data_IF_159512284126
#
_entry.id   IF_159512284126
#
_cell.length_a   1.000
_cell.length_b   1.000
_cell.length_c   1.000
_cell.angle_alpha   90.00
_cell.angle_beta   90.00
_cell.angle_gamma   90.00
#
_symmetry.space_group_name_H-M   'P 1'
#
loop_
_entity.id
_entity.type
_entity.pdbx_description
1 polymer ?
#
# COMPACT_ATOMS: atom_id res chain seq x y z
N UNK A 1 -3.02 -34.55 -6.33
CA UNK A 1 -3.03 -33.66 -7.82
C UNK A 1 -1.84 -32.52 -7.42
N UNK A 2 -1.12 -32.68 -7.85
CA UNK A 2 -0.22 -30.88 -7.94
C UNK A 2 -0.77 -30.44 -9.40
N UNK A 3 -1.34 -29.50 -9.05
CA UNK A 3 -2.11 -28.89 -10.02
C UNK A 3 -0.76 -27.48 -10.87
N UNK A 4 -0.62 -27.90 -12.07
CA UNK A 4 0.42 -27.03 -12.59
C UNK A 4 0.27 -25.45 -12.82
N UNK A 5 0.39 -24.44 -12.35
CA UNK A 5 0.32 -23.37 -12.35
C UNK A 5 0.16 -22.95 -14.12
N UNK A 6 -0.62 -22.12 -14.29
CA UNK A 6 -0.79 -21.77 -15.78
C UNK A 6 -0.50 -20.88 -15.79
N UNK A 7 0.17 -19.89 -17.36
CA UNK A 7 1.02 -18.79 -17.37
C UNK A 7 0.75 -17.85 -17.81
N UNK A 8 0.10 -16.53 -16.65
CA UNK A 8 -0.19 -15.17 -16.67
C UNK A 8 1.06 -14.58 -17.97
N UNK A 9 0.73 -14.06 -18.98
CA UNK A 9 1.41 -13.14 -19.74
C UNK A 9 2.47 -13.33 -20.62
N UNK A 10 3.16 -12.89 -21.74
CA UNK A 10 3.95 -13.60 -22.39
C UNK A 10 5.68 -14.57 -22.27
N UNK A 11 5.80 -13.89 -20.87
CA UNK A 11 7.26 -14.32 -20.55
C UNK A 11 6.57 -15.88 -19.76
N UNK A 12 8.06 -17.05 -20.61
CA UNK A 12 7.40 -18.08 -19.63
C UNK A 12 8.57 -18.25 -18.89
N UNK A 13 8.42 -19.21 -17.44
CA UNK A 13 10.09 -20.05 -17.17
C UNK A 13 10.07 -21.46 -17.49
N UNK A 14 10.91 -21.97 -17.32
CA UNK A 14 10.91 -23.17 -17.80
C UNK A 14 10.53 -24.14 -16.37
N UNK A 15 10.26 -25.21 -17.12
CA UNK A 15 9.11 -26.34 -16.01
C UNK A 15 9.81 -27.03 -14.87
N UNK A 16 11.26 -26.75 -15.01
CA UNK A 16 11.81 -27.61 -14.20
C UNK A 16 12.38 -26.24 -12.78
N UNK A 17 12.14 -24.94 -13.08
CA UNK A 17 12.58 -24.10 -12.40
C UNK A 17 11.18 -23.42 -11.69
N UNK A 18 10.53 -23.52 -12.54
CA UNK A 18 8.77 -23.43 -12.21
C UNK A 18 8.33 -24.18 -10.99
N UNK A 19 8.37 -25.38 -10.72
CA UNK A 19 8.39 -26.34 -9.57
C UNK A 19 8.93 -25.81 -8.60
N UNK A 20 10.46 -25.90 -9.05
CA UNK A 20 11.08 -25.59 -7.94
C UNK A 20 10.79 -24.20 -7.02
N UNK A 21 10.65 -23.29 -8.04
CA UNK A 21 10.13 -21.59 -7.21
C UNK A 21 8.74 -21.53 -6.96
N UNK A 22 7.85 -22.45 -7.44
CA UNK A 22 6.76 -22.57 -6.41
C UNK A 22 6.40 -23.81 -4.93
N UNK A 23 7.75 -24.65 -4.94
CA UNK A 23 7.91 -25.31 -3.78
C UNK A 23 8.47 -24.09 -2.47
N UNK A 24 9.67 -23.29 -3.23
CA UNK A 24 9.83 -22.37 -2.22
C UNK A 24 9.30 -20.99 -2.11
N UNK A 25 8.03 -21.06 -2.63
CA UNK A 25 7.73 -19.76 -2.81
C UNK A 25 6.79 -19.53 -1.06
N UNK A 26 7.03 -17.98 -0.95
CA UNK A 26 6.30 -17.58 0.18
C UNK A 26 5.27 -17.52 0.30
N UNK A 27 4.43 -18.13 1.44
CA UNK A 27 2.48 -18.51 0.91
C UNK A 27 1.83 -17.09 1.53
N UNK A 28 1.23 -15.93 0.83
CA UNK A 28 0.78 -15.08 1.78
C UNK A 28 -0.76 -14.99 1.28
N UNK A 29 -2.15 -15.79 1.85
CA UNK A 29 -3.41 -15.75 1.50
C UNK A 29 -2.82 -16.20 0.18
N UNK A 30 -4.08 -16.22 -0.58
CA UNK A 30 -4.08 -16.98 -1.89
C UNK A 30 -3.24 -16.90 -2.48
N UNK A 31 -2.29 -15.85 -2.68
CA UNK A 31 -0.93 -15.54 -3.51
C UNK A 31 0.28 -16.51 -3.23
N UNK A 32 1.52 -16.26 -3.75
CA UNK A 32 2.91 -16.37 -3.13
C UNK A 32 3.81 -15.94 -3.71
N UNK A 33 4.72 -15.61 -3.25
CA UNK A 33 6.00 -14.65 -3.85
C UNK A 33 7.07 -16.19 -3.64
N UNK A 34 7.21 -16.21 -5.23
CA UNK A 34 8.85 -16.70 -5.65
C UNK A 34 9.94 -16.22 -5.64
N UNK A 35 11.37 -16.94 -6.31
CA UNK A 35 12.08 -16.17 -5.98
C UNK A 35 12.18 -15.68 -7.86
N UNK A 36 11.47 -16.02 -9.16
CA UNK A 36 11.37 -16.02 -10.39
C UNK A 36 9.96 -15.51 -10.67
N UNK A 37 8.67 -15.78 -9.87
CA UNK A 37 7.42 -15.40 -10.23
C UNK A 37 6.75 -15.13 -8.90
N UNK A 38 5.41 -14.34 -9.14
CA UNK A 38 4.98 -14.05 -8.73
C UNK A 38 3.79 -14.97 -8.96
N UNK A 39 3.28 -15.75 -8.13
CA UNK A 39 1.66 -16.54 -8.10
C UNK A 39 0.32 -16.06 -8.03
N UNK A 40 -0.48 -16.08 -8.46
CA UNK A 40 -1.75 -15.37 -8.58
C UNK A 40 -3.04 -16.35 -8.04
N UNK A 41 -4.01 -15.66 -7.35
CA UNK A 41 -5.13 -16.76 -7.43
C UNK A 41 -6.29 -16.57 -8.65
N UNK A 42 -6.95 -18.18 -8.62
CA UNK A 42 -8.11 -17.79 -9.48
C UNK A 42 -9.43 -17.63 -8.55
N UNK A 43 -10.52 -17.48 -9.04
CA UNK A 43 -11.41 -16.86 -8.12
C UNK A 43 -11.60 -18.19 -7.00
N UNK A 44 -11.35 -19.84 -7.56
CA UNK A 44 -11.51 -20.91 -6.52
C UNK A 44 -10.34 -21.41 -6.58
N UNK A 45 -9.01 -20.99 -6.44
CA UNK A 45 -7.71 -21.88 -6.73
C UNK A 45 -6.82 -20.97 -6.81
N UNK A 46 -6.02 -21.11 -5.09
CA UNK A 46 -4.87 -20.39 -4.89
C UNK A 46 -3.63 -21.18 -5.60
N UNK A 47 -2.82 -19.82 -6.14
CA UNK A 47 -1.99 -19.90 -6.57
C UNK A 47 -1.62 -20.54 -7.90
N UNK A 48 -2.96 -20.47 -8.75
CA UNK A 48 -3.86 -21.10 -9.80
C UNK A 48 -2.72 -20.79 -11.36
N UNK A 49 -2.13 -19.64 -11.01
CA UNK A 49 -1.54 -18.60 -12.13
C UNK A 49 -0.29 -18.39 -11.78
N UNK A 50 0.83 -17.91 -12.61
CA UNK A 50 2.20 -17.59 -11.94
C UNK A 50 2.76 -16.67 -13.05
N UNK A 51 3.23 -15.64 -13.43
CA UNK A 51 3.66 -14.42 -13.41
C UNK A 51 5.28 -13.88 -13.49
N UNK A 52 6.24 -14.15 -14.45
CA UNK A 52 7.38 -13.95 -13.97
C UNK A 52 7.76 -12.29 -13.36
N UNK A 53 8.68 -11.50 -12.68
CA UNK A 53 8.45 -10.53 -12.34
C UNK A 53 9.28 -10.09 -13.53
N UNK A 54 9.93 -9.88 -14.34
CA UNK A 54 9.90 -9.00 -15.66
C UNK A 54 8.81 -8.52 -16.51
N UNK A 55 7.40 -9.69 -16.33
CA UNK A 55 6.45 -8.92 -16.98
C UNK A 55 5.63 -8.29 -15.88
N UNK A 56 5.77 -8.09 -15.00
CA UNK A 56 5.07 -7.17 -13.78
C UNK A 56 5.82 -5.74 -14.04
N UNK A 57 4.66 -4.09 -14.33
CA UNK A 57 5.05 -3.30 -14.26
C UNK A 57 4.70 -2.40 -13.25
N UNK A 58 3.69 -3.14 -12.32
CA UNK A 58 2.94 -2.98 -11.38
C UNK A 58 2.13 -3.96 -10.30
N UNK A 59 2.19 -3.84 -9.07
CA UNK A 59 1.66 -4.49 -8.18
C UNK A 59 0.87 -3.40 -7.15
N UNK A 60 -0.41 -3.32 -7.34
CA UNK A 60 -1.27 -2.69 -5.89
C UNK A 60 -2.03 -2.68 -5.56
N UNK A 61 -2.29 -2.51 -4.29
CA UNK A 61 -3.51 -2.44 -3.32
C UNK A 61 -5.13 -1.19 -4.07
N UNK A 62 -6.02 -2.16 -3.68
CA UNK A 62 -7.24 -1.22 -4.20
C UNK A 62 -8.40 -1.76 -3.69
N UNK A 63 -8.95 -1.00 -2.95
CA UNK A 63 -10.16 -1.18 -1.64
C UNK A 63 -11.28 -0.68 -2.40
N UNK A 64 -12.12 -1.78 -2.51
CA UNK A 64 -13.53 -1.58 -3.17
C UNK A 64 -14.14 -1.56 -2.06
N UNK A 65 -15.25 -0.68 -2.02
CA UNK A 65 -16.29 -0.37 -0.98
C UNK A 65 -17.72 -0.99 -1.40
N UNK A 66 -17.95 -1.93 -1.37
CA UNK A 66 -19.35 -2.68 -1.35
C UNK A 66 -20.45 -1.96 -0.80
N UNK A 67 -21.43 -1.08 -1.79
CA UNK A 67 -22.60 -0.19 -1.22
C UNK A 67 -23.46 -1.91 -1.22
N UNK A 68 -23.60 -2.88 -0.40
CA UNK A 68 -23.97 -3.45 -0.16
C UNK A 68 -25.74 -3.55 0.80
N UNK A 69 -26.43 -4.11 0.27
CA UNK A 69 -27.73 -4.53 1.09
C UNK A 69 -29.37 -3.83 0.59
N UNK A 70 -29.75 -5.21 0.27
CA UNK A 70 -31.18 -4.94 -0.67
C UNK A 70 -32.02 -4.19 0.83
N UNK A 71 -31.36 -3.77 1.62
CA UNK A 71 -32.36 -3.41 2.63
C UNK A 71 -31.94 -1.55 3.18
N UNK A 72 -30.93 -1.06 2.63
CA UNK A 72 -30.62 0.35 3.07
C UNK A 72 -29.89 0.57 4.18
N UNK A 73 -29.86 -0.58 4.81
CA UNK A 73 -29.15 -0.61 5.89
C UNK A 73 -27.63 -1.34 6.02
N UNK A 74 -27.27 -1.73 4.85
CA UNK A 74 -25.95 -2.81 4.99
C UNK A 74 -24.89 -2.25 5.42
N UNK A 75 -24.15 -3.11 6.08
CA UNK A 75 -22.39 -3.11 6.85
C UNK A 75 -22.14 -2.54 5.14
N UNK A 76 -21.10 -1.72 4.98
CA UNK A 76 -20.14 -0.73 3.98
C UNK A 76 -19.24 -1.98 4.80
N UNK A 77 -19.02 -3.35 3.41
CA UNK A 77 -17.61 -4.06 3.61
C UNK A 77 -16.93 -3.39 2.56
N UNK A 78 -15.34 -3.32 3.15
CA UNK A 78 -14.39 -3.19 2.45
C UNK A 78 -13.94 -4.56 2.14
N UNK A 79 -13.35 -4.62 0.39
CA UNK A 79 -13.01 -5.71 -0.21
C UNK A 79 -11.65 -5.30 -0.69
N UNK A 80 -10.44 -5.54 -0.24
CA UNK A 80 -9.36 -5.49 -0.59
C UNK A 80 -8.65 -6.16 -1.75
N UNK A 81 -8.43 -5.56 -2.96
CA UNK A 81 -7.83 -6.58 -3.66
C UNK A 81 -6.32 -6.15 -4.10
N UNK A 82 -5.43 -6.98 -4.67
CA UNK A 82 -4.25 -6.79 -5.29
C UNK A 82 -4.41 -6.95 -6.72
N UNK A 83 -4.34 -5.61 -7.41
CA UNK A 83 -4.07 -5.55 -8.32
C UNK A 83 -2.51 -5.66 -9.29
N UNK A 84 -2.46 -6.69 -10.46
CA UNK A 84 -0.92 -6.84 -10.83
C UNK A 84 -1.24 -6.41 -12.56
N UNK A 85 -0.74 -5.78 -12.58
CA UNK A 85 -0.30 -4.91 -14.21
C UNK A 85 0.57 -5.86 -14.99
N UNK A 86 0.70 -6.24 -15.87
CA UNK A 86 1.45 -7.07 -16.64
C UNK A 86 1.66 -6.79 -18.51
N UNK A 87 2.62 -6.94 -19.03
CA UNK A 87 2.61 -6.93 -20.42
C UNK A 87 2.06 -5.33 -21.37
N UNK A 88 2.68 -4.49 -20.48
CA UNK A 88 1.99 -3.13 -21.38
C UNK A 88 0.51 -3.35 -21.21
N UNK A 89 0.01 -3.45 -19.78
CA UNK A 89 -1.72 -2.47 -19.19
C UNK A 89 -2.63 -4.21 -18.97
N UNK A 90 -2.10 -4.91 -19.19
CA UNK A 90 -3.13 -6.21 -18.79
C UNK A 90 -3.28 -5.86 -17.35
N UNK A 91 -4.32 -6.37 -16.81
CA UNK A 91 -4.56 -6.45 -15.18
C UNK A 91 -5.11 -7.77 -14.62
N UNK A 92 -4.82 -8.34 -13.54
CA UNK A 92 -5.03 -9.63 -13.15
C UNK A 92 -5.57 -8.59 -11.53
N UNK A 93 -6.66 -9.15 -11.30
CA UNK A 93 -7.30 -9.12 -10.10
C UNK A 93 -6.78 -10.17 -8.87
N UNK A 94 -6.58 -10.27 -7.50
CA UNK A 94 -6.71 -11.07 -6.39
C UNK A 94 -7.58 -10.76 -5.78
N UNK A 95 -8.42 -11.26 -5.28
CA UNK A 95 -9.47 -11.28 -3.54
C UNK A 95 -8.67 -11.80 -2.57
N UNK A 96 -8.28 -11.00 -1.24
CA UNK A 96 -7.99 -11.80 -0.48
C UNK A 96 -9.17 -10.97 0.56
N UNK A 97 -8.81 -12.37 1.48
CA UNK A 97 -10.15 -12.33 2.73
C UNK A 97 -9.68 -11.49 3.89
N UNK A 98 -8.33 -11.09 3.88
CA UNK A 98 -7.53 -10.47 5.31
C UNK A 98 -6.92 -9.34 4.14
N UNK A 99 -7.49 -8.03 4.49
CA UNK A 99 -6.21 -6.97 4.03
C UNK A 99 -5.35 -7.08 4.33
N UNK A 100 -4.54 -6.98 5.47
CA UNK A 100 -3.20 -7.20 6.18
C UNK A 100 -2.35 -8.27 5.39
N UNK A 101 -3.26 -9.35 4.58
CA UNK A 101 -2.27 -10.02 3.90
C UNK A 101 -1.92 -9.35 2.63
N UNK A 102 -2.75 -8.75 1.97
CA UNK A 102 -2.47 -7.75 0.75
C UNK A 102 -0.97 -6.82 1.61
N UNK A 103 -1.11 -6.53 2.57
CA UNK A 103 -0.14 -5.45 3.11
C UNK A 103 1.21 -6.14 2.87
N UNK A 104 0.96 -6.97 3.51
CA UNK A 104 2.44 -8.32 3.85
C UNK A 104 2.81 -8.53 2.75
N UNK A 105 2.31 -9.16 1.41
CA UNK A 105 2.52 -9.06 0.59
C UNK A 105 3.26 -7.95 -0.61
N UNK A 106 2.45 -7.10 0.10
CA UNK A 106 3.44 -5.85 -0.72
C UNK A 106 4.34 -5.28 -0.01
N UNK A 107 4.91 -5.33 1.21
CA UNK A 107 5.62 -5.20 1.88
C UNK A 107 7.38 -6.37 1.56
N UNK A 108 6.58 -7.39 0.91
CA UNK A 108 7.49 -8.30 1.10
C UNK A 108 8.31 -8.50 -0.66
N UNK A 109 7.28 -8.20 -1.88
CA UNK A 109 7.49 -7.50 -3.03
C UNK A 109 8.59 -6.39 -2.99
N UNK A 110 8.70 -5.20 -2.06
CA UNK A 110 9.15 -3.92 -1.67
C UNK A 110 10.53 -4.38 -1.78
N UNK A 111 10.68 -5.48 -0.92
CA UNK A 111 12.11 -5.49 -0.44
C UNK A 111 12.27 -6.69 -1.55
N UNK A 112 11.87 -7.51 -2.12
CA UNK A 112 12.47 -8.91 -2.40
C UNK A 112 12.67 -8.14 -4.39
N UNK A 113 12.01 -7.15 -5.12
CA UNK A 113 11.71 -6.86 -6.19
C UNK A 113 11.64 -5.68 -5.95
N UNK A 114 12.64 -4.71 -5.82
CA UNK A 114 12.55 -2.93 -5.55
C UNK A 114 11.98 -2.59 -7.47
N UNK A 115 12.48 -3.38 -8.19
CA UNK A 115 12.34 -2.53 -9.19
C UNK A 115 10.77 -2.66 -9.67
N UNK A 116 9.81 -3.51 -9.06
CA UNK A 116 8.04 -3.49 -9.46
C UNK A 116 7.77 -1.95 -8.59
N UNK A 117 6.77 -1.43 -9.44
CA UNK A 117 5.99 0.04 -8.78
C UNK A 117 4.70 -0.38 -7.88
N UNK A 118 5.14 -0.19 -6.60
CA UNK A 118 3.90 -0.53 -5.89
C UNK A 118 2.54 -0.07 -5.60
N UNK A 119 2.47 1.17 -6.53
CA UNK A 119 1.83 1.96 -6.33
C UNK A 119 0.90 2.56 -7.75
N UNK A 120 -0.27 2.59 -7.68
CA UNK A 120 -1.33 2.22 -9.15
C UNK A 120 -0.74 3.70 -10.16
N UNK A 121 -0.93 4.20 -11.48
CA UNK A 121 -0.60 5.41 -11.69
C UNK A 121 -1.04 6.37 -11.38
N UNK A 122 -2.53 6.45 -11.34
CA UNK A 122 -3.03 7.72 -10.76
C UNK A 122 -2.54 7.63 -9.13
N UNK A 123 -2.40 6.93 -8.21
CA UNK A 123 -1.36 7.08 -6.79
C UNK A 123 -0.28 7.61 -6.99
N UNK A 124 0.56 7.64 -8.11
CA UNK A 124 2.32 8.16 -8.38
C UNK A 124 1.62 9.90 -8.53
N UNK A 125 0.60 9.63 -9.39
CA UNK A 125 0.18 11.04 -9.98
C UNK A 125 -0.36 11.99 -8.81
N UNK A 126 -0.89 11.61 -8.16
CA UNK A 126 -1.56 12.17 -6.38
C UNK A 126 -0.07 12.58 -5.64
N UNK A 127 0.61 11.37 -5.76
CA UNK A 127 1.96 12.18 -5.01
C UNK A 127 2.59 12.93 -5.23
N UNK A 128 2.70 12.98 -6.22
CA UNK A 128 3.64 13.67 -6.97
C UNK A 128 3.03 15.01 -6.95
N UNK A 129 1.88 15.52 -7.12
CA UNK A 129 0.75 16.48 -7.14
C UNK A 129 1.49 17.23 -6.05
N UNK A 130 0.89 16.19 -4.64
CA UNK A 130 0.89 16.64 -3.20
C UNK A 130 2.12 17.09 -2.61
N UNK A 131 3.48 16.13 -3.32
CA UNK A 131 4.67 16.63 -3.37
C UNK A 131 5.19 18.20 -3.78
N UNK A 132 4.68 18.68 -5.20
CA UNK A 132 4.71 19.89 -5.98
C UNK A 132 4.19 20.84 -5.34
N UNK A 133 2.75 20.84 -4.63
CA UNK A 133 2.12 21.21 -3.62
C UNK A 133 2.76 21.73 -2.39
N UNK A 134 3.55 20.81 -1.69
CA UNK A 134 4.25 21.12 -0.42
C UNK A 134 5.31 21.67 -0.85
N UNK A 135 5.98 21.61 -1.85
CA UNK A 135 7.06 22.54 -2.28
C UNK A 135 6.96 23.74 -2.57
N UNK A 136 5.58 24.15 -3.48
CA UNK A 136 5.45 25.30 -3.50
C UNK A 136 4.93 26.29 -2.57
N UNK A 137 4.11 25.22 -1.55
CA UNK A 137 3.92 26.26 -0.10
C UNK A 137 5.22 26.61 1.52
N UNK A 138 6.25 26.17 0.59
CA UNK A 138 7.55 26.44 1.25
C UNK A 138 7.82 27.83 0.54
N UNK A 139 7.59 28.69 1.11
CA UNK A 139 8.08 29.97 0.46
C UNK A 139 9.70 29.81 1.47
N UNK A 140 10.70 30.55 0.39
CA UNK A 140 12.15 30.67 0.68
C UNK A 140 12.12 31.37 2.15
N UNK A 141 12.94 30.94 2.56
CA UNK A 141 13.20 31.49 3.83
C UNK A 141 13.56 33.62 4.13
N UNK A 142 14.07 34.02 2.61
CA UNK A 142 14.34 35.29 2.31
C UNK A 142 12.88 36.31 2.52
N UNK A 143 11.80 35.29 1.70
CA UNK A 143 10.52 36.15 1.94
C UNK A 143 9.81 36.15 3.13
N UNK A 144 9.94 35.38 3.81
CA UNK A 144 9.27 35.26 5.63
C UNK A 144 9.35 35.90 6.21
N UNK A 145 8.72 37.24 6.77
CA UNK A 145 8.20 38.21 7.38
C UNK A 145 9.15 37.50 9.14
N UNK A 146 9.53 38.80 9.51
CA UNK A 146 10.31 38.54 10.87
C UNK A 146 9.87 37.60 12.20
N UNK A 147 7.95 37.86 12.09
CA UNK A 147 7.01 37.24 12.66
C UNK A 147 7.08 35.66 12.27
N UNK A 148 7.46 35.31 11.55
CA UNK A 148 7.29 34.37 11.14
C UNK A 148 8.75 33.28 11.20
N UNK A 149 9.79 34.20 10.71
CA UNK A 149 10.79 33.64 11.20
C UNK A 149 10.97 32.92 12.70
N UNK A 150 10.38 33.64 13.65
CA UNK A 150 10.39 34.14 14.69
C UNK A 150 9.06 32.33 15.79
N UNK A 151 8.44 32.17 14.56
CA UNK A 151 7.22 31.73 14.92
C UNK A 151 8.22 30.09 14.72
N UNK A 152 8.10 29.99 13.49
CA UNK A 152 9.00 28.61 12.75
C UNK A 152 10.59 28.54 13.90
N UNK A 153 11.02 29.49 14.38
CA UNK A 153 12.44 29.21 15.59
C UNK A 153 11.58 28.50 16.39
N UNK A 154 10.45 28.96 17.31
CA UNK A 154 9.90 28.77 18.70
C UNK A 154 9.25 26.97 17.78
N UNK A 155 8.91 26.96 17.13
CA UNK A 155 7.91 25.67 16.61
C UNK A 155 8.91 24.53 15.97
N UNK A 156 10.12 24.90 16.16
CA UNK A 156 11.45 23.77 15.79
C UNK A 156 12.16 23.58 17.32
N UNK A 157 12.59 24.76 18.39
CA UNK A 157 12.81 24.37 19.86
C UNK A 157 11.60 23.70 20.19
N UNK A 158 10.52 23.63 20.45
CA UNK A 158 9.05 22.73 20.97
C UNK A 158 9.32 21.37 20.39
N UNK A 159 9.37 21.56 18.98
CA UNK A 159 9.55 19.86 18.16
C UNK A 159 10.80 18.68 18.55
N UNK A 160 12.04 19.92 18.68
CA UNK A 160 13.17 19.30 19.01
C UNK A 160 12.89 18.95 21.28
N UNK A 161 12.35 19.83 21.58
CA UNK A 161 12.16 19.28 23.23
C UNK A 161 10.67 18.17 23.27
N UNK A 162 9.99 17.53 22.51
CA UNK A 162 9.54 17.18 22.23
C UNK A 162 9.44 15.90 21.72
N UNK A 163 10.56 15.41 21.09
CA UNK A 163 11.58 14.40 20.45
C UNK A 163 12.70 14.21 21.88
N UNK A 164 12.85 14.61 22.22
CA UNK A 164 14.16 14.63 23.41
C UNK A 164 12.71 13.83 25.24
N UNK A 165 11.57 13.83 24.58
CA UNK A 165 11.12 13.86 25.92
C UNK A 165 9.75 13.29 25.75
N UNK A 166 9.87 11.51 25.17
CA UNK A 166 8.38 11.21 24.48
C UNK A 166 7.15 10.93 25.30
N UNK A 167 7.56 11.08 26.76
CA UNK A 167 6.37 11.25 27.48
C UNK A 167 5.62 12.18 27.75
N UNK A 168 6.23 13.57 27.24
CA UNK A 168 5.38 15.01 27.12
C UNK A 168 4.75 14.72 26.41
N UNK A 169 5.51 14.16 25.07
CA UNK A 169 4.45 14.49 23.66
C UNK A 169 3.29 13.45 24.06
N UNK A 170 3.15 12.47 24.76
CA UNK A 170 2.55 11.83 24.98
C UNK A 170 1.24 11.61 25.54
N UNK A 171 1.70 12.61 26.86
CA UNK A 171 0.27 13.32 27.74
C UNK A 171 0.01 14.51 26.59
N UNK A 172 0.54 15.71 26.20
CA UNK A 172 0.46 16.11 25.31
C UNK A 172 -0.69 15.96 24.22
N UNK A 173 -0.72 14.39 23.29
CA UNK A 173 -1.49 13.86 22.37
C UNK A 173 -3.20 13.57 23.03
N UNK A 174 -2.41 13.05 24.20
CA UNK A 174 -3.20 12.64 25.00
C UNK A 174 -4.71 13.88 25.76
N UNK A 175 -4.36 14.98 25.66
CA UNK A 175 -5.09 16.23 26.44
C UNK A 175 -5.53 16.57 25.24
N UNK A 176 -5.01 16.68 23.66
CA UNK A 176 -5.73 17.20 22.62
C UNK A 176 -6.48 16.33 22.34
N UNK A 177 -6.44 15.13 22.41
CA UNK A 177 -7.74 13.97 22.17
C UNK A 177 -8.91 14.25 23.06
N UNK A 178 -8.72 14.60 24.44
CA UNK A 178 -9.78 14.72 25.22
C UNK A 178 -10.71 16.18 24.98
N UNK A 179 -9.55 17.09 24.40
CA UNK A 179 -10.20 18.28 24.28
C UNK A 179 -11.22 18.66 22.81
N UNK A 180 -10.75 17.60 21.95
CA UNK A 180 -11.06 17.45 20.58
C UNK A 180 -12.53 16.89 20.85
N UNK A 181 -12.40 15.81 21.79
CA UNK A 181 -13.88 14.97 22.03
C UNK A 181 -15.12 15.26 22.59
N UNK A 182 -14.80 16.44 23.81
CA UNK A 182 -15.58 17.18 23.95
C UNK A 182 -16.14 18.39 23.30
N UNK A 183 -15.46 18.75 22.66
CA UNK A 183 -15.88 19.99 21.74
C UNK A 183 -16.96 19.18 20.78
N UNK A 184 -16.94 18.14 20.20
CA UNK A 184 -17.64 17.41 19.75
C UNK A 184 -19.17 17.31 20.14
N UNK A 185 -19.03 16.73 21.20
CA UNK A 185 -20.38 16.05 21.94
C UNK A 185 -21.40 17.54 22.11
N UNK A 186 -21.09 19.08 22.05
CA UNK A 186 -21.73 20.11 21.99
C UNK A 186 -22.33 20.92 20.87
N UNK A 187 -22.51 19.84 19.62
CA UNK A 187 -22.71 20.71 18.38
C UNK A 187 -24.12 19.47 17.83
#
# INVERSE_FOLDING_TARGET
MIFKPAQLGMAKLDKQELVEDRKSCKKIGPCGVGKKALYLNSFYIDRRYYLPYGSISRVFKRVAMSSGGFTGKGMFASMAYLVVEYDGGKQKQCNFKDERDVDKLLEVLAKEQPQIHLLSAAGEQMLQKKEAEKASRKLPESELTDDARHSITVLRRAKEYLEAKPEIADELSAACLLYTSDAADEL
#
